data_IF_414024101754
#
_entry.id   IF_414024101754
#
_cell.length_a   1.000
_cell.length_b   1.000
_cell.length_c   1.000
_cell.angle_alpha   90.00
_cell.angle_beta   90.00
_cell.angle_gamma   90.00
#
_symmetry.space_group_name_H-M   'P 1'
#
loop_
_entity.id
_entity.type
_entity.pdbx_description
1 polymer ?
#
# COMPACT_ATOMS: atom_id res chain seq x y z
N UNK A 1 -22.13 57.03 -25.68
CA UNK A 1 -21.73 55.51 -25.74
C UNK A 1 -22.63 54.64 -25.15
N UNK A 2 -22.60 53.58 -26.68
CA UNK A 2 -24.07 52.51 -25.71
C UNK A 2 -23.07 51.29 -24.99
N UNK A 3 -23.73 51.24 -24.03
CA UNK A 3 -22.70 50.54 -23.07
C UNK A 3 -24.03 48.98 -23.48
N UNK A 4 -23.21 47.69 -23.85
CA UNK A 4 -23.40 46.74 -24.19
C UNK A 4 -23.41 46.17 -22.73
N UNK A 5 -24.78 45.26 -22.03
CA UNK A 5 -25.41 44.48 -21.22
C UNK A 5 -25.65 43.49 -21.28
N UNK A 6 -25.06 42.52 -21.16
CA UNK A 6 -25.92 40.76 -21.19
C UNK A 6 -27.56 40.97 -20.53
N UNK A 7 -28.13 40.82 -21.26
CA UNK A 7 -29.79 40.20 -20.32
C UNK A 7 -29.51 39.17 -19.44
N UNK A 8 -30.72 39.68 -18.36
CA UNK A 8 -30.69 38.23 -17.51
C UNK A 8 -30.93 36.94 -17.61
N UNK A 9 -31.90 36.96 -18.67
CA UNK A 9 -31.67 35.03 -19.94
C UNK A 9 -30.32 34.76 -19.85
N UNK A 10 -29.69 35.76 -20.67
CA UNK A 10 -28.01 35.08 -21.34
C UNK A 10 -27.61 35.38 -20.04
N UNK A 11 -26.91 35.92 -18.83
CA UNK A 11 -26.77 35.28 -17.48
C UNK A 11 -27.32 33.80 -16.94
N UNK A 12 -28.36 33.57 -16.65
CA UNK A 12 -28.80 32.66 -16.34
C UNK A 12 -28.38 31.03 -17.19
N UNK A 13 -28.79 31.46 -18.62
CA UNK A 13 -28.53 30.36 -19.88
C UNK A 13 -27.13 30.16 -19.37
N UNK A 14 -25.93 30.91 -19.20
CA UNK A 14 -24.33 30.13 -19.27
C UNK A 14 -24.24 29.99 -18.42
N UNK A 15 -24.53 30.52 -16.86
CA UNK A 15 -24.77 30.05 -15.62
C UNK A 15 -25.26 28.48 -15.59
N UNK A 16 -26.32 28.25 -15.90
CA UNK A 16 -26.88 27.15 -16.27
C UNK A 16 -26.45 25.74 -16.84
N UNK A 17 -25.16 26.71 -17.87
CA UNK A 17 -24.34 25.63 -19.03
C UNK A 17 -23.02 25.48 -17.74
N UNK A 18 -22.66 26.40 -17.36
CA UNK A 18 -20.72 26.16 -16.81
C UNK A 18 -21.27 25.44 -15.47
N UNK A 19 -22.57 25.74 -15.10
CA UNK A 19 -22.92 24.59 -13.62
C UNK A 19 -22.64 23.04 -14.23
N UNK A 20 -23.61 22.89 -15.27
CA UNK A 20 -23.97 21.37 -15.61
C UNK A 20 -22.63 20.88 -15.93
N UNK A 21 -21.51 21.91 -17.09
CA UNK A 21 -20.18 21.25 -17.37
C UNK A 21 -19.15 21.17 -16.20
N UNK A 22 -19.76 22.20 -15.13
CA UNK A 22 -18.53 21.88 -13.73
C UNK A 22 -19.07 20.66 -13.02
N UNK A 23 -20.46 20.45 -13.02
CA UNK A 23 -20.50 19.59 -12.04
C UNK A 23 -20.38 17.75 -12.46
N UNK A 24 -20.65 17.77 -14.12
CA UNK A 24 -19.77 16.59 -15.24
C UNK A 24 -17.77 16.40 -14.83
N UNK A 25 -17.24 17.26 -15.19
CA UNK A 25 -15.85 17.97 -14.98
C UNK A 25 -14.81 17.73 -13.36
N UNK A 26 -15.70 18.32 -12.74
CA UNK A 26 -14.84 18.37 -11.24
C UNK A 26 -14.55 17.46 -11.19
N UNK A 27 -15.70 15.99 -10.71
CA UNK A 27 -15.48 14.73 -9.80
C UNK A 27 -14.16 14.10 -10.68
N UNK A 28 -14.49 14.33 -12.14
CA UNK A 28 -13.59 13.11 -13.41
C UNK A 28 -11.89 13.94 -12.40
N UNK A 29 -12.17 15.75 -12.51
CA UNK A 29 -10.16 15.96 -12.51
C UNK A 29 -9.50 15.72 -10.71
N UNK A 30 -10.89 15.84 -10.07
CA UNK A 30 -10.38 15.43 -8.42
C UNK A 30 -9.93 13.75 -8.77
N UNK A 31 -10.67 13.10 -8.68
CA UNK A 31 -10.22 11.45 -9.16
C UNK A 31 -9.22 11.51 -10.10
N UNK A 32 -8.56 12.17 -10.84
CA UNK A 32 -7.23 11.80 -11.43
C UNK A 32 -6.13 12.76 -10.97
N UNK A 33 -6.66 13.92 -9.98
CA UNK A 33 -5.64 14.02 -9.01
C UNK A 33 -5.22 13.54 -8.06
N UNK A 34 -6.18 12.83 -7.69
CA UNK A 34 -5.92 11.74 -6.22
C UNK A 34 -4.93 10.68 -6.75
N UNK A 35 -5.01 10.16 -7.79
CA UNK A 35 -4.52 8.96 -8.52
C UNK A 35 -2.99 9.48 -8.70
N UNK A 36 -3.19 10.69 -9.35
CA UNK A 36 -1.41 10.98 -9.20
C UNK A 36 -0.47 11.29 -8.00
N UNK A 37 -1.30 11.81 -6.58
CA UNK A 37 -1.16 11.68 -5.67
C UNK A 37 -0.49 10.13 -4.59
N UNK A 38 -1.27 9.43 -4.88
CA UNK A 38 -1.58 8.25 -4.79
C UNK A 38 -0.24 7.34 -5.17
N UNK A 39 -0.04 7.77 -6.80
CA UNK A 39 1.31 6.95 -7.37
C UNK A 39 2.57 7.46 -6.69
N UNK A 40 2.70 8.92 -6.69
CA UNK A 40 3.88 9.64 -5.90
C UNK A 40 4.24 9.38 -4.82
N UNK A 41 2.79 8.96 -3.74
CA UNK A 41 2.91 8.82 -2.25
C UNK A 41 3.43 6.98 -2.06
N UNK A 42 3.05 6.48 -3.27
CA UNK A 42 3.36 4.83 -2.97
C UNK A 42 5.19 4.86 -3.76
N UNK A 43 5.36 5.60 -4.80
CA UNK A 43 6.70 5.60 -5.01
C UNK A 43 7.57 6.26 -3.78
N UNK A 44 7.62 7.50 -3.55
CA UNK A 44 7.91 7.85 -2.33
C UNK A 44 8.21 6.67 -1.12
N UNK A 45 7.71 5.89 -0.61
CA UNK A 45 7.15 4.85 0.19
C UNK A 45 8.09 3.86 0.45
N UNK A 46 7.76 3.07 -0.78
CA UNK A 46 8.53 2.41 -1.46
C UNK A 46 10.13 2.37 -1.79
N UNK A 47 10.87 4.05 -1.92
CA UNK A 47 11.98 4.32 -2.08
C UNK A 47 12.48 4.39 -0.62
N UNK A 48 11.87 4.81 -0.01
CA UNK A 48 12.07 5.23 1.59
C UNK A 48 12.34 4.00 2.14
N UNK A 49 11.62 2.74 1.92
CA UNK A 49 11.32 1.49 2.89
C UNK A 49 12.54 0.59 1.86
N UNK A 50 12.70 0.46 0.46
CA UNK A 50 13.45 -0.16 -0.24
C UNK A 50 15.14 0.60 0.73
N UNK A 51 15.43 1.71 0.64
CA UNK A 51 16.63 2.54 1.09
C UNK A 51 16.93 2.05 2.73
N UNK A 52 16.03 2.09 3.55
CA UNK A 52 15.88 1.63 5.16
C UNK A 52 16.84 0.04 5.08
N UNK A 53 15.99 -1.24 3.74
CA UNK A 53 16.73 -2.64 3.59
C UNK A 53 18.31 -2.20 3.24
N UNK A 54 18.59 -1.69 2.42
CA UNK A 54 19.97 -1.24 1.41
C UNK A 54 20.55 -0.94 2.84
N UNK A 55 20.32 -0.03 3.37
CA UNK A 55 21.53 0.39 4.76
C UNK A 55 21.67 -0.71 5.37
N UNK A 56 20.94 -1.42 5.95
CA UNK A 56 20.35 -3.10 6.78
C UNK A 56 21.40 -3.98 6.41
N UNK A 57 21.22 -4.00 5.24
CA UNK A 57 22.70 -4.95 4.34
C UNK A 57 23.80 -4.40 4.03
N UNK A 58 23.81 -3.20 4.43
CA UNK A 58 25.19 -2.75 4.54
C UNK A 58 25.76 -3.17 5.58
N UNK A 59 25.02 -2.90 6.68
CA UNK A 59 25.50 -3.00 8.37
C UNK A 59 25.12 -4.41 8.65
N UNK A 60 24.34 -5.29 8.23
CA UNK A 60 24.32 -6.40 8.93
C UNK A 60 24.29 -7.80 8.21
N UNK A 61 25.66 -7.31 6.83
CA UNK A 61 25.23 -8.66 5.36
C UNK A 61 24.30 -8.93 4.85
N UNK A 62 24.42 -9.45 4.14
CA UNK A 62 22.94 -9.93 3.02
C UNK A 62 22.01 -10.33 3.77
N UNK A 63 21.02 -9.93 3.02
CA UNK A 63 19.59 -9.93 3.66
C UNK A 63 19.49 -11.56 3.71
N UNK A 64 19.92 -12.49 2.98
CA UNK A 64 19.39 -13.83 2.46
C UNK A 64 19.98 -14.69 4.22
N UNK A 65 20.76 -14.16 4.91
CA UNK A 65 21.72 -14.33 5.58
C UNK A 65 21.00 -14.18 7.36
N UNK A 66 20.45 -13.09 6.95
CA UNK A 66 19.12 -12.74 8.48
C UNK A 66 18.24 -13.86 8.52
N UNK A 67 17.98 -15.15 7.92
CA UNK A 67 16.63 -15.92 8.20
C UNK A 67 15.86 -15.58 8.20
N UNK A 68 15.24 -14.64 7.21
CA UNK A 68 13.74 -14.32 6.64
C UNK A 68 12.90 -14.92 7.11
N UNK A 69 13.27 -16.09 6.20
CA UNK A 69 11.86 -17.42 6.17
C UNK A 69 11.90 -18.22 7.52
N UNK A 70 12.93 -17.87 8.49
CA UNK A 70 13.04 -18.70 9.62
C UNK A 70 13.65 -17.67 10.73
N UNK A 71 12.68 -16.37 10.94
CA UNK A 71 13.03 -15.65 12.01
C UNK A 71 13.47 -16.22 13.29
N UNK A 72 12.51 -17.15 14.13
CA UNK A 72 12.75 -18.55 15.16
C UNK A 72 11.30 -18.79 15.08
N UNK A 73 12.16 -19.94 16.25
CA UNK A 73 10.88 -20.91 16.63
C UNK A 73 9.46 -20.78 16.58
N UNK A 74 8.26 -21.37 15.95
CA UNK A 74 7.18 -21.25 16.45
C UNK A 74 6.88 -21.43 18.24
N UNK A 75 7.85 -22.01 18.62
CA UNK A 75 7.59 -22.58 20.60
C UNK A 75 8.26 -20.98 21.07
N UNK A 76 8.71 -20.67 20.16
CA UNK A 76 9.56 -19.30 21.36
C UNK A 76 8.42 -17.98 21.62
N UNK A 77 7.37 -17.91 20.68
CA UNK A 77 6.33 -16.99 20.76
C UNK A 77 6.49 -15.75 20.00
N UNK A 78 5.36 -15.58 19.30
CA UNK A 78 5.98 -14.52 18.53
C UNK A 78 6.40 -13.53 18.81
N UNK A 79 5.83 -12.72 20.39
CA UNK A 79 6.07 -11.63 20.63
C UNK A 79 7.87 -11.55 21.23
N UNK A 80 8.09 -12.73 20.87
CA UNK A 80 9.67 -12.69 21.45
C UNK A 80 10.62 -12.55 20.28
N UNK A 81 10.16 -12.42 19.26
CA UNK A 81 10.94 -13.20 18.36
C UNK A 81 10.89 -12.28 16.94
N UNK A 82 10.04 -11.98 16.72
CA UNK A 82 9.32 -10.80 15.76
C UNK A 82 10.34 -9.35 15.88
N UNK A 83 9.45 -9.07 16.96
CA UNK A 83 10.01 -7.53 17.70
C UNK A 83 11.39 -7.31 17.53
N UNK A 84 11.95 -8.25 18.04
CA UNK A 84 13.76 -8.15 18.14
C UNK A 84 14.34 -7.75 16.41
N UNK A 85 13.65 -9.09 15.59
CA UNK A 85 14.28 -9.06 14.48
C UNK A 85 13.81 -8.02 13.95
N UNK A 86 12.54 -7.35 13.79
CA UNK A 86 12.25 -6.42 12.86
C UNK A 86 13.30 -4.82 13.45
N UNK A 87 13.50 -4.87 14.97
CA UNK A 87 13.85 -3.58 15.37
C UNK A 87 15.52 -3.51 14.65
N UNK A 88 16.30 -4.72 14.75
CA UNK A 88 17.80 -4.88 14.49
C UNK A 88 18.03 -4.47 13.03
N UNK A 89 16.42 -5.51 12.14
CA UNK A 89 17.46 -5.10 11.02
C UNK A 89 16.01 -4.55 9.99
N UNK A 90 15.45 -3.39 10.66
CA UNK A 90 14.39 -2.99 9.86
C UNK A 90 13.78 -1.44 10.53
N UNK A 91 13.37 -1.73 11.52
CA UNK A 91 12.86 -0.38 12.01
C UNK A 91 13.95 0.68 12.51
N UNK A 92 15.34 0.23 13.09
CA UNK A 92 16.28 0.75 13.25
C UNK A 92 16.41 1.81 11.80
N UNK A 93 16.23 1.40 10.90
CA UNK A 93 16.44 2.26 9.46
C UNK A 93 15.87 2.86 8.85
N UNK A 94 14.35 3.45 9.70
CA UNK A 94 13.33 3.75 9.26
C UNK A 94 13.27 4.61 10.10
N UNK A 95 12.76 5.88 9.42
CA UNK A 95 12.51 7.34 10.38
C UNK A 95 11.10 7.10 11.26
N UNK A 96 11.15 6.41 12.51
CA UNK A 96 10.08 5.76 13.17
C UNK A 96 9.92 7.33 14.13
N UNK A 97 8.53 7.93 13.85
CA UNK A 97 7.77 8.80 14.75
C UNK A 97 7.00 7.53 15.79
N UNK A 98 6.48 7.15 15.78
CA UNK A 98 5.55 6.02 16.72
C UNK A 98 5.89 5.20 16.39
N UNK A 99 6.42 3.80 17.49
CA UNK A 99 6.83 2.60 17.24
C UNK A 99 5.44 1.69 17.97
N UNK A 100 4.30 1.17 17.42
CA UNK A 100 3.46 0.79 18.28
C UNK A 100 3.29 -0.86 18.56
N UNK A 101 4.56 -1.73 17.76
CA UNK A 101 4.72 -2.60 17.83
C UNK A 101 3.13 -3.59 17.99
N UNK A 102 3.52 -4.74 18.39
CA UNK A 102 2.47 -5.84 18.44
C UNK A 102 0.77 -5.46 18.79
N UNK A 103 0.16 -5.51 18.21
CA UNK A 103 -1.29 -5.36 19.17
C UNK A 103 -1.73 -3.86 19.64
N UNK A 104 -1.58 -2.92 18.39
CA UNK A 104 -1.46 -2.14 18.19
C UNK A 104 -2.57 -1.19 18.85
N UNK A 105 -2.71 -0.44 19.79
CA UNK A 105 -4.42 -0.39 20.36
C UNK A 105 -4.80 1.03 20.07
N UNK A 106 -4.24 1.58 19.02
CA UNK A 106 -4.60 3.12 18.17
C UNK A 106 -4.91 2.26 16.93
N UNK A 107 -4.82 1.19 16.68
CA UNK A 107 -5.34 0.90 15.68
C UNK A 107 -6.83 0.04 15.51
N UNK A 108 -7.19 0.05 16.80
CA UNK A 108 -8.63 -1.03 16.86
C UNK A 108 -9.73 -0.78 16.53
N UNK A 109 -9.83 0.83 16.31
CA UNK A 109 -11.11 1.57 15.74
C UNK A 109 -10.88 1.79 14.01
N UNK A 110 -9.43 1.64 13.14
CA UNK A 110 -9.55 1.99 12.05
C UNK A 110 -10.07 0.80 11.40
N UNK A 111 -10.95 0.66 10.58
CA UNK A 111 -11.59 0.24 9.50
C UNK A 111 -10.80 0.20 8.04
N UNK A 112 -10.53 -1.06 8.08
CA UNK A 112 -9.60 -1.00 6.67
C UNK A 112 -10.89 -1.60 5.59
N UNK A 113 -10.27 -1.86 4.46
CA UNK A 113 -11.81 -2.68 3.47
C UNK A 113 -10.57 -3.55 2.26
N UNK A 114 -10.48 -4.10 1.82
CA UNK A 114 -9.95 -4.86 0.71
C UNK A 114 -10.39 -4.79 -0.69
N UNK A 115 -10.44 -4.65 -1.53
CA UNK A 115 -10.91 -4.36 -2.89
C UNK A 115 -12.01 -4.78 -3.07
N UNK A 116 -12.07 -5.89 -2.79
CA UNK A 116 -14.05 -6.47 -2.85
C UNK A 116 -14.27 -6.53 -2.25
N UNK A 117 -14.14 -5.22 -0.92
CA UNK A 117 -15.26 -4.65 0.01
C UNK A 117 -15.34 -5.66 1.66
N UNK A 118 -14.35 -6.81 1.65
CA UNK A 118 -14.56 -6.84 2.61
C UNK A 118 -13.43 -6.53 3.81
N UNK A 119 -14.10 -6.31 5.48
CA UNK A 119 -13.30 -5.47 6.24
C UNK A 119 -12.29 -6.38 6.65
N UNK A 120 -11.03 -5.73 6.96
CA UNK A 120 -10.18 -6.39 7.23
C UNK A 120 -8.98 -5.43 8.50
N UNK A 121 -8.67 -6.12 9.44
CA UNK A 121 -7.95 -5.09 11.01
C UNK A 121 -6.47 -5.52 10.82
N UNK A 122 -5.77 -4.48 11.31
CA UNK A 122 -4.45 -4.88 11.78
C UNK A 122 -3.97 -5.10 13.41
N UNK A 123 -5.14 -4.80 14.26
CA UNK A 123 -5.41 -4.83 16.04
C UNK A 123 -5.07 -6.33 16.18
N UNK A 124 -4.68 -7.31 15.63
CA UNK A 124 -4.48 -8.51 16.17
C UNK A 124 -2.72 -8.91 16.50
N UNK A 125 -2.44 -10.08 16.85
CA UNK A 125 -1.06 -10.21 16.95
C UNK A 125 0.05 -10.47 15.95
N UNK A 126 -0.70 -10.93 15.23
CA UNK A 126 -0.07 -11.18 13.57
C UNK A 126 0.49 -10.28 12.66
N UNK A 127 0.22 -8.51 13.50
CA UNK A 127 1.01 -7.19 12.87
C UNK A 127 1.30 -6.83 13.78
N UNK A 128 2.87 -6.37 13.39
CA UNK A 128 3.64 -5.81 13.64
C UNK A 128 3.37 -4.09 13.51
N UNK A 129 3.49 -2.47 13.92
CA UNK A 129 3.05 -1.52 13.34
C UNK A 129 3.93 -0.27 13.78
N UNK A 130 4.50 0.48 12.96
CA UNK A 130 5.05 1.46 12.81
C UNK A 130 4.72 2.77 12.06
N UNK A 131 4.87 3.77 12.70
CA UNK A 131 4.74 5.01 12.11
C UNK A 131 5.66 5.69 11.59
N UNK A 132 5.72 6.50 10.13
CA UNK A 132 6.82 7.10 10.09
C UNK A 132 7.20 8.29 10.41
N UNK A 133 8.09 9.55 10.29
CA UNK A 133 7.50 10.86 10.47
C UNK A 133 6.43 11.87 9.31
N UNK A 134 6.54 11.15 8.14
CA UNK A 134 6.04 11.34 7.01
C UNK A 134 4.91 11.18 7.30
N UNK A 135 3.86 10.67 8.32
CA UNK A 135 2.85 10.04 8.29
C UNK A 135 2.14 8.68 7.50
N UNK A 136 2.97 8.15 7.11
CA UNK A 136 2.53 6.51 6.51
C UNK A 136 3.01 5.61 7.62
N UNK A 137 2.10 4.81 7.71
CA UNK A 137 1.94 4.07 8.48
C UNK A 137 2.62 2.57 7.65
N UNK A 138 3.31 1.95 7.97
CA UNK A 138 4.18 0.30 8.26
C UNK A 138 3.59 -1.08 9.06
N UNK A 139 2.91 -1.99 8.28
CA UNK A 139 2.53 -2.98 9.02
C UNK A 139 2.95 -4.45 8.37
N UNK A 140 4.23 -5.23 9.33
CA UNK A 140 4.30 -6.22 9.17
C UNK A 140 3.28 -7.55 9.66
N UNK A 141 2.93 -7.41 8.12
CA UNK A 141 2.16 -9.16 8.89
C UNK A 141 3.06 -10.63 9.07
N UNK A 142 3.44 -11.18 9.71
CA UNK A 142 3.79 -12.37 9.99
C UNK A 142 3.21 -13.63 10.50
N UNK A 143 3.72 -14.67 9.52
CA UNK A 143 2.80 -15.88 9.90
C UNK A 143 3.57 -17.39 10.19
N UNK A 144 3.75 -18.30 10.09
CA UNK A 144 4.34 -19.31 9.99
C UNK A 144 4.21 -20.61 9.32
N UNK A 145 5.10 -21.35 9.38
CA UNK A 145 5.38 -22.64 8.59
C UNK A 145 4.92 -23.96 9.25
N UNK A 146 4.35 -23.44 10.05
CA UNK A 146 4.05 -24.90 11.57
C UNK A 146 5.84 -25.33 12.45
N UNK A 147 6.66 -24.07 12.03
CA UNK A 147 7.94 -24.44 12.54
C UNK A 147 8.73 -23.31 13.15
N UNK A 148 8.30 -22.36 12.08
CA UNK A 148 9.16 -20.83 12.32
C UNK A 148 8.17 -19.50 11.43
N UNK A 149 8.71 -18.45 12.01
CA UNK A 149 8.21 -17.55 12.37
C UNK A 149 8.74 -16.98 10.93
N UNK A 150 7.79 -16.21 10.12
CA UNK A 150 8.11 -15.33 9.09
C UNK A 150 7.25 -13.66 8.43
N UNK A 151 8.01 -13.46 8.14
CA UNK A 151 7.30 -12.06 7.35
C UNK A 151 6.75 -12.40 6.20
N UNK A 152 5.46 -12.69 6.18
CA UNK A 152 4.86 -12.90 4.49
C UNK A 152 4.22 -11.64 3.95
N UNK A 153 4.31 -10.66 4.35
CA UNK A 153 3.54 -9.15 3.64
C UNK A 153 3.83 -7.98 4.46
N UNK A 154 4.22 -6.85 3.67
CA UNK A 154 4.81 -5.53 4.31
C UNK A 154 3.55 -4.51 3.82
N UNK A 155 2.42 -4.02 4.42
CA UNK A 155 1.44 -3.16 4.25
C UNK A 155 2.08 -1.65 4.53
N UNK A 156 1.96 -0.83 3.35
CA UNK A 156 2.04 0.17 3.63
C UNK A 156 0.59 1.35 3.19
N UNK A 157 0.20 1.63 4.07
CA UNK A 157 -0.27 3.00 4.42
C UNK A 157 -0.29 4.28 3.91
N UNK A 158 -0.31 4.83 2.57
CA UNK A 158 0.56 6.04 2.13
C UNK A 158 -0.37 7.56 2.74
N UNK A 159 -1.20 7.01 3.46
CA UNK A 159 -2.07 8.47 3.73
C UNK A 159 -2.20 8.28 4.92
N UNK A 160 -1.58 7.12 5.96
CA UNK A 160 -1.78 7.22 7.31
C UNK A 160 -3.53 6.52 7.75
N UNK A 161 -3.45 6.93 9.04
CA UNK A 161 -5.55 7.28 9.48
C UNK A 161 -6.13 7.30 8.34
N UNK A 162 -5.84 8.23 7.82
CA UNK A 162 -6.80 9.36 7.04
C UNK A 162 -7.53 8.25 5.94
N UNK A 163 -8.99 8.64 5.88
CA UNK A 163 -9.89 7.94 4.88
C UNK A 163 -9.89 8.59 4.10
N UNK A 164 -10.15 7.72 2.87
CA UNK A 164 -10.07 6.24 2.73
C UNK A 164 -9.34 5.38 3.44
N UNK A 165 -9.43 4.14 3.52
CA UNK A 165 -8.18 3.32 4.18
C UNK A 165 -8.61 1.77 3.38
N UNK A 166 -8.68 1.63 1.96
CA UNK A 166 -8.53 0.68 1.12
C UNK A 166 -7.36 0.61 0.65
N UNK A 167 -7.27 -1.34 0.11
CA UNK A 167 -6.22 -1.99 -0.20
C UNK A 167 -6.61 -1.16 -1.67
N UNK A 168 -5.00 -0.97 -2.50
CA UNK A 168 -5.12 -0.75 -4.05
C UNK A 168 -5.04 1.02 -3.88
N UNK A 169 -5.39 1.88 -3.15
CA UNK A 169 -5.60 3.03 -2.93
C UNK A 169 -4.48 3.61 -2.03
N UNK A 170 -4.95 3.27 -1.13
CA UNK A 170 -4.20 3.89 0.41
C UNK A 170 -3.47 2.76 0.73
N UNK A 171 -3.64 1.50 0.94
CA UNK A 171 -2.87 0.66 1.39
C UNK A 171 -2.03 -0.27 0.37
N UNK A 172 -0.65 -0.26 -0.05
CA UNK A 172 -0.71 -0.85 -0.73
C UNK A 172 0.86 -2.31 -0.29
N UNK A 173 0.93 -3.38 -1.15
CA UNK A 173 1.91 -4.52 -0.14
C UNK A 173 2.95 -4.92 -0.86
N UNK A 174 3.82 -4.97 -0.12
CA UNK A 174 5.52 -4.97 -0.91
C UNK A 174 5.63 -6.26 0.12
N UNK A 175 6.53 -7.13 -0.63
CA UNK A 175 7.02 -8.64 -0.31
C UNK A 175 8.67 -8.61 -0.39
N UNK A 176 9.09 -9.10 0.82
CA UNK A 176 10.53 -9.31 0.78
C UNK A 176 10.73 -10.36 -0.42
N UNK A 177 11.82 -10.53 -1.30
CA UNK A 177 12.67 -10.32 -2.35
C UNK A 177 13.23 -11.85 -1.73
N UNK A 178 12.84 -13.29 -1.73
CA UNK A 178 13.19 -14.56 -1.11
C UNK A 178 14.47 -14.96 -2.20
N UNK A 179 14.59 -14.35 -3.19
CA UNK A 179 15.55 -14.65 -3.99
C UNK A 179 16.75 -14.18 -4.48
N UNK A 180 16.47 -13.30 -3.70
CA UNK A 180 18.44 -12.12 -3.09
C UNK A 180 18.86 -11.78 -4.30
N UNK A 181 17.77 -10.49 -5.39
CA UNK A 181 18.09 -9.77 -5.96
C UNK A 181 18.14 -8.71 -5.79
N UNK A 182 16.76 -8.10 -4.97
CA UNK A 182 16.33 -7.16 -4.31
C UNK A 182 16.18 -7.44 -2.91
N UNK A 183 16.01 -6.46 -1.72
CA UNK A 183 15.69 -6.62 -0.74
C UNK A 183 14.00 -6.79 -0.50
N UNK A 184 13.35 -6.53 -1.45
CA UNK A 184 12.12 -6.11 -1.32
C UNK A 184 11.66 -6.05 -2.81
N UNK A 185 10.34 -6.57 -2.98
CA UNK A 185 9.38 -6.34 -4.40
C UNK A 185 8.41 -5.84 -4.07
N UNK A 186 7.37 -4.77 -5.25
CA UNK A 186 5.96 -4.79 -5.33
C UNK A 186 5.14 -6.03 -5.26
N UNK A 187 4.24 -6.12 -4.53
CA UNK A 187 2.72 -7.52 -4.40
C UNK A 187 2.95 -7.37 -5.74
N UNK A 188 3.08 -8.63 -6.67
CA UNK A 188 2.11 -8.60 -7.96
C UNK A 188 3.28 -9.07 -8.92
N UNK A 189 4.32 -8.29 -8.58
CA UNK A 189 5.22 -7.84 -9.79
C UNK A 189 6.39 -8.88 -10.29
N UNK A 190 6.20 -10.21 -9.71
CA UNK A 190 6.85 -11.44 -10.17
C UNK A 190 5.93 -11.85 -11.35
N UNK A 191 4.55 -12.11 -10.55
CA UNK A 191 3.82 -12.69 -11.49
C UNK A 191 3.52 -11.96 -12.86
N UNK A 192 3.62 -10.36 -12.95
CA UNK A 192 3.68 -9.90 -14.10
C UNK A 192 5.23 -10.02 -15.43
N UNK A 193 5.89 -10.19 -14.89
CA UNK A 193 7.30 -10.74 -15.09
C UNK A 193 7.30 -11.67 -15.92
N UNK A 194 6.57 -12.80 -14.97
CA UNK A 194 6.72 -14.10 -15.49
C UNK A 194 6.20 -14.59 -16.83
N UNK A 195 4.76 -13.83 -16.61
CA UNK A 195 3.75 -14.27 -17.51
C UNK A 195 3.62 -12.85 -19.14
N UNK A 196 4.58 -11.93 -18.24
CA UNK A 196 4.50 -11.20 -19.47
C UNK A 196 2.98 -10.14 -19.75
N UNK A 197 2.46 -10.48 -19.33
CA UNK A 197 0.45 -10.21 -18.80
C UNK A 197 0.46 -9.40 -17.94
N UNK A 198 -0.13 -7.82 -17.93
CA UNK A 198 -0.59 -7.38 -16.42
C UNK A 198 -1.97 -8.06 -16.04
N UNK A 199 -3.03 -8.39 -17.22
CA UNK A 199 -4.24 -8.86 -17.04
C UNK A 199 -4.05 -10.35 -15.86
N UNK A 200 -2.80 -10.84 -15.77
CA UNK A 200 -2.70 -11.83 -14.82
C UNK A 200 -3.41 -11.31 -13.49
N UNK A 201 -3.06 -9.96 -13.12
CA UNK A 201 -3.58 -9.34 -12.13
C UNK A 201 -4.38 -8.85 -11.92
N UNK A 202 -5.64 -8.75 -12.70
CA UNK A 202 -6.91 -8.39 -12.90
C UNK A 202 -7.84 -9.49 -12.37
N UNK A 203 -7.52 -10.49 -12.83
CA UNK A 203 -8.24 -11.83 -12.54
C UNK A 203 -8.98 -11.98 -11.45
N UNK A 204 -9.18 -12.78 -10.99
CA UNK A 204 -10.41 -13.60 -10.11
C UNK A 204 -9.58 -14.47 -8.57
N UNK A 205 -7.99 -14.22 -9.14
CA UNK A 205 -7.08 -15.41 -7.85
C UNK A 205 -7.26 -14.10 -6.44
N UNK A 206 -6.84 -14.85 -5.82
CA UNK A 206 -6.94 -14.54 -4.81
C UNK A 206 -6.34 -13.03 -4.10
N UNK A 207 -4.75 -12.80 -4.08
CA UNK A 207 -4.61 -11.35 -4.37
C UNK A 207 -4.77 -10.23 -5.35
N UNK A 208 -5.53 -10.76 -6.45
CA UNK A 208 -5.56 -9.91 -7.58
C UNK A 208 -6.28 -8.62 -7.13
N UNK A 209 -5.79 -7.46 -8.42
CA UNK A 209 -6.29 -5.92 -8.30
C UNK A 209 -7.34 -5.92 -8.84
N UNK A 210 -8.45 -6.69 -8.53
CA UNK A 210 -10.07 -6.51 -8.63
C UNK A 210 -11.20 -6.91 -7.75
N UNK A 211 -11.76 -6.18 -8.15
CA UNK A 211 -13.41 -6.05 -6.83
C UNK A 211 -13.83 -7.54 -7.11
N UNK A 212 -13.50 -8.56 -7.81
CA UNK A 212 -13.97 -9.58 -7.68
C UNK A 212 -13.08 -10.89 -7.41
N UNK A 213 -11.93 -10.25 -7.00
CA UNK A 213 -10.81 -11.23 -6.51
C UNK A 213 -10.64 -11.93 -4.66
N UNK A 214 -10.29 -12.93 -4.13
CA UNK A 214 -10.32 -13.70 -3.60
C UNK A 214 -10.12 -12.44 -1.92
N UNK A 215 -9.51 -13.53 -0.78
CA UNK A 215 -9.45 -12.90 0.89
C UNK A 215 -8.51 -11.90 0.69
N UNK A 216 -7.66 -11.58 -0.28
CA UNK A 216 -6.38 -10.67 -0.64
C UNK A 216 -6.42 -9.55 -1.65
N UNK A 217 -7.72 -9.78 -2.17
CA UNK A 217 -8.48 -8.36 -2.73
C UNK A 217 -7.86 -7.10 -3.13
N UNK A 218 -6.99 -7.00 -3.96
CA UNK A 218 -5.80 -5.63 -3.58
C UNK A 218 -4.51 -5.71 -3.89
N UNK A 219 -4.14 -6.95 -3.14
CA UNK A 219 -2.81 -6.73 -2.72
C UNK A 219 -1.68 -6.98 -3.57
N UNK A 220 -1.82 -7.31 -4.86
CA UNK A 220 -1.21 -7.37 -6.65
C UNK A 220 -1.45 -5.52 -7.30
N UNK A 221 -1.96 -4.63 -6.51
CA UNK A 221 -2.35 -3.45 -7.26
C UNK A 221 -0.87 -2.69 -7.00
N UNK A 222 -0.10 -3.21 -6.31
CA UNK A 222 1.38 -2.23 -6.25
C UNK A 222 2.06 -2.82 -7.17
N UNK A 223 2.21 -4.12 -7.49
CA UNK A 223 2.77 -3.91 -8.70
C UNK A 223 2.47 -3.89 -10.03
N UNK A 224 1.18 -3.95 -10.25
CA UNK A 224 0.61 -3.55 -11.22
C UNK A 224 0.51 -2.05 -11.82
N UNK A 225 0.35 -1.40 -10.63
CA UNK A 225 0.89 0.07 -10.34
C UNK A 225 2.34 0.42 -11.40
N UNK A 226 3.30 -0.30 -10.83
CA UNK A 226 4.30 0.03 -11.29
C UNK A 226 4.97 -0.98 -12.26
N UNK A 227 4.47 -2.03 -12.71
CA UNK A 227 4.39 -2.36 -13.86
C UNK A 227 3.89 -1.48 -14.86
N UNK A 228 2.94 -0.79 -15.21
CA UNK A 228 1.77 -0.11 -15.78
C UNK A 228 2.69 1.25 -16.09
N UNK A 229 4.45 1.55 -15.34
CA UNK A 229 5.32 2.41 -15.59
C UNK A 229 4.62 3.58 -14.72
N UNK A 230 4.14 3.20 -13.30
CA UNK A 230 3.73 4.28 -12.21
C UNK A 230 2.63 4.87 -12.51
N UNK A 231 1.49 3.91 -13.18
CA UNK A 231 0.61 4.80 -13.71
C UNK A 231 -0.84 3.94 -13.26
N UNK A 232 -1.69 4.87 -13.12
CA UNK A 232 -3.18 4.22 -12.59
C UNK A 232 -4.18 3.87 -13.65
N UNK A 233 -3.71 2.96 -14.33
CA UNK A 233 -4.80 2.61 -15.87
C UNK A 233 -5.88 3.09 -15.80
N UNK A 234 -7.06 3.01 -16.79
CA UNK A 234 -8.57 3.34 -17.28
C UNK A 234 -8.73 2.10 -16.18
N UNK A 235 -8.64 0.56 -16.20
CA UNK A 235 -9.23 -0.09 -16.28
C UNK A 235 -8.71 -0.47 -14.82
N UNK A 236 -7.96 -0.25 -13.85
CA UNK A 236 -7.36 0.23 -12.64
C UNK A 236 -8.88 -0.23 -11.58
N UNK A 237 -9.43 -1.09 -10.68
CA UNK A 237 -10.62 -1.11 -10.26
C UNK A 237 -9.88 0.22 -9.09
N UNK A 238 -10.01 1.34 -9.30
CA UNK A 238 -10.27 2.60 -8.37
C UNK A 238 -11.86 2.64 -7.64
#
# INVERSE_FOLDING_TARGET
>A
MNKYAFTLAEVLITMGIIGIVAALTIPALIANYQKQVTVDRLKKSFSVISNAFVTSQYENGDMNSWGMNSIGSVNDGYENVIPSFLQHYIIKYLNVSVDCGLSCKSQTKIKRFRLNGREWRWDDRFYYIVYLNDGTIVSFMVDNNSKEWMVVRIFVDINGDQKPNRAGRDIFTFKLDVNGNNAINMSGISEVKRNKNRNTLLGTCRECCSKNAGDYSGDFCSGLIQYDGWKISKDYPW
#
